data_IF_712066019664
#
_entry.id   IF_712066019664
#
_cell.length_a   1.000
_cell.length_b   1.000
_cell.length_c   1.000
_cell.angle_alpha   90.00
_cell.angle_beta   90.00
_cell.angle_gamma   90.00
#
_symmetry.space_group_name_H-M   'P 1'
#
loop_
_entity.id
_entity.type
_entity.pdbx_description
1 polymer ?
#
# COMPACT_ATOMS: atom_id res chain seq x y z
N UNK A 1 -17.49 14.57 -1.15
CA UNK A 1 -16.75 14.59 -2.53
C UNK A 1 -16.15 15.67 -3.17
N UNK A 2 -14.35 15.91 -2.14
CA UNK A 2 -14.02 17.56 -2.33
C UNK A 2 -12.53 16.49 -2.35
N UNK A 3 -12.16 16.19 -3.74
CA UNK A 3 -11.15 16.23 -4.16
C UNK A 3 -10.45 17.52 -4.36
N UNK A 4 -9.80 17.38 -3.07
CA UNK A 4 -8.95 18.74 -3.16
C UNK A 4 -7.60 19.27 -2.57
N UNK A 5 -6.52 17.99 -3.32
CA UNK A 5 -5.45 18.64 -3.25
C UNK A 5 -4.41 18.30 -5.02
N UNK A 6 -4.37 18.37 -6.19
CA UNK A 6 -4.24 18.22 -6.53
C UNK A 6 -3.07 19.63 -7.06
N UNK A 7 -2.84 20.90 -6.16
CA UNK A 7 -2.33 21.52 -6.33
C UNK A 7 -0.91 21.30 -5.55
N UNK A 8 -0.74 20.65 -4.60
CA UNK A 8 0.25 20.41 -3.71
C UNK A 8 1.49 19.60 -3.95
N UNK A 9 1.22 18.05 -4.63
CA UNK A 9 2.27 17.46 -4.81
C UNK A 9 3.28 17.65 -5.89
N UNK A 10 3.10 18.83 -7.05
CA UNK A 10 4.15 19.27 -8.08
C UNK A 10 4.98 20.31 -7.30
N UNK A 11 4.31 20.43 -6.10
CA UNK A 11 5.83 21.64 -5.54
C UNK A 11 7.13 20.25 -4.75
N UNK A 12 6.78 19.48 -4.89
CA UNK A 12 8.16 18.51 -4.46
C UNK A 12 8.81 18.69 -5.76
N UNK A 13 8.38 18.50 -7.07
CA UNK A 13 9.02 18.52 -8.26
C UNK A 13 10.17 19.68 -8.09
N UNK A 14 9.66 21.14 -7.79
CA UNK A 14 10.36 22.29 -8.00
C UNK A 14 11.37 22.11 -6.45
N UNK A 15 11.18 21.65 -5.47
CA UNK A 15 12.27 21.45 -4.38
C UNK A 15 13.52 19.77 -4.80
N UNK A 16 13.33 18.84 -5.91
CA UNK A 16 14.20 18.42 -5.95
C UNK A 16 13.65 17.41 -5.07
N UNK A 17 12.39 16.65 -4.13
CA UNK A 17 12.43 15.80 -3.25
C UNK A 17 12.45 14.39 -3.96
N UNK A 18 12.36 13.26 -3.35
CA UNK A 18 12.45 11.72 -3.43
C UNK A 18 11.24 11.30 -2.65
N UNK A 19 9.70 11.03 -2.69
CA UNK A 19 8.78 10.83 -1.72
C UNK A 19 9.31 9.21 -1.55
N UNK A 20 8.93 9.00 -0.24
CA UNK A 20 8.57 7.57 0.69
C UNK A 20 7.15 7.59 0.85
N UNK A 21 6.27 7.11 0.13
CA UNK A 21 4.64 6.67 0.89
C UNK A 21 4.22 5.78 1.99
N UNK A 22 3.79 5.87 2.81
CA UNK A 22 3.73 4.89 3.93
C UNK A 22 2.32 4.60 3.92
N UNK A 23 2.40 3.33 3.37
CA UNK A 23 0.77 3.13 3.24
C UNK A 23 0.44 1.68 3.73
N UNK A 24 0.31 1.93 5.49
CA UNK A 24 -0.29 1.11 6.30
C UNK A 24 -1.22 0.77 6.39
N UNK A 25 -2.53 1.19 5.82
CA UNK A 25 -3.65 0.87 6.44
C UNK A 25 -4.93 1.14 4.83
N UNK A 26 -4.26 0.88 3.80
CA UNK A 26 -4.91 1.09 2.90
C UNK A 26 -6.63 -0.03 2.88
N UNK A 27 -7.76 0.78 2.57
CA UNK A 27 -8.87 -0.04 2.58
C UNK A 27 -9.56 0.31 3.74
N UNK A 28 -8.73 0.82 5.08
CA UNK A 28 -9.53 1.28 6.47
C UNK A 28 -9.96 2.65 6.68
N UNK A 29 -9.59 3.07 5.72
CA UNK A 29 -10.18 4.87 5.40
C UNK A 29 -11.61 4.73 5.24
N UNK A 30 -11.85 4.17 3.61
CA UNK A 30 -12.44 4.59 3.09
C UNK A 30 -13.72 3.15 3.08
N UNK A 31 -12.92 2.25 3.79
CA UNK A 31 -13.60 0.58 3.24
C UNK A 31 -12.92 -0.15 1.44
N UNK A 32 -12.48 0.65 0.80
CA UNK A 32 -12.04 0.58 -0.20
C UNK A 32 -10.14 0.97 -0.82
N UNK A 33 -9.76 -0.24 -1.30
CA UNK A 33 -8.08 -0.25 -1.31
C UNK A 33 -8.14 0.83 -2.22
N UNK A 34 -8.82 0.74 -3.20
CA UNK A 34 -8.96 1.69 -4.86
C UNK A 34 -8.94 2.91 -4.23
N UNK A 35 -9.85 3.43 -3.42
CA UNK A 35 -10.09 4.71 -3.19
C UNK A 35 -9.08 5.46 -2.17
N UNK A 36 -8.68 4.59 -1.28
CA UNK A 36 -7.54 4.99 -0.44
C UNK A 36 -5.99 4.97 -1.26
N UNK A 37 -5.93 3.97 -2.05
CA UNK A 37 -4.90 3.95 -3.12
C UNK A 37 -4.72 5.17 -4.10
N UNK A 38 -5.67 6.26 -4.47
CA UNK A 38 -5.91 6.83 -5.58
C UNK A 38 -4.78 8.22 -5.29
N UNK A 39 -4.68 8.61 -3.84
CA UNK A 39 -3.29 9.25 -4.12
C UNK A 39 -1.86 8.98 -4.50
N UNK A 40 -1.90 7.47 -4.65
CA UNK A 40 -0.46 7.07 -5.03
C UNK A 40 -0.50 6.74 -6.70
N UNK A 41 -2.05 6.39 -6.97
CA UNK A 41 -1.96 6.44 -8.26
C UNK A 41 -2.52 7.47 -9.22
N UNK A 42 -2.52 8.90 -8.21
CA UNK A 42 -2.58 10.04 -8.81
C UNK A 42 -1.23 10.52 -8.69
N UNK A 43 -0.07 10.21 -7.84
CA UNK A 43 1.36 10.68 -8.05
C UNK A 43 2.04 9.97 -9.35
N UNK A 44 1.95 8.50 -9.26
CA UNK A 44 2.47 7.58 -9.97
C UNK A 44 2.10 8.15 -11.64
N UNK A 45 0.50 8.16 -11.68
CA UNK A 45 0.53 8.97 -13.48
C UNK A 45 0.38 10.35 -13.38
N UNK A 46 1.17 11.03 -12.64
CA UNK A 46 2.03 12.33 -12.57
C UNK A 46 3.61 12.43 -13.01
N UNK A 47 3.49 10.64 -13.52
CA UNK A 47 5.22 10.78 -13.76
C UNK A 47 6.09 11.11 -12.31
N UNK A 48 5.81 10.95 -11.08
CA UNK A 48 6.36 11.13 -9.93
C UNK A 48 7.35 9.77 -9.26
N UNK A 49 8.45 9.41 -9.60
CA UNK A 49 9.29 8.65 -9.09
C UNK A 49 9.27 8.52 -7.29
N UNK A 50 9.14 7.47 -6.89
CA UNK A 50 8.91 7.22 -5.17
C UNK A 50 8.69 5.97 -4.87
N UNK A 51 8.96 5.82 -3.49
CA UNK A 51 8.67 4.55 -3.12
C UNK A 51 7.87 4.39 -2.30
N UNK A 52 6.94 3.06 -2.61
CA UNK A 52 6.23 2.82 -1.83
C UNK A 52 5.68 1.82 -0.63
N UNK A 53 5.75 1.85 0.42
CA UNK A 53 5.80 0.96 1.40
C UNK A 53 4.61 0.60 1.65
N UNK A 54 3.96 -0.55 1.75
CA UNK A 54 2.83 -1.19 2.26
C UNK A 54 2.67 -2.34 3.29
N UNK A 55 1.65 -2.30 4.31
CA UNK A 55 1.98 -2.94 5.19
C UNK A 55 0.10 -3.98 5.09
N UNK A 56 0.56 -5.59 5.12
CA UNK A 56 -0.40 -5.97 4.58
C UNK A 56 -0.95 -6.79 5.88
N UNK A 57 -0.21 -7.12 6.87
CA UNK A 57 -0.55 -8.01 7.96
C UNK A 57 -2.00 -7.34 8.58
N UNK A 58 -2.08 -5.82 9.15
CA UNK A 58 -3.40 -6.09 9.53
C UNK A 58 -4.55 -5.85 8.43
N UNK A 59 -4.55 -5.52 7.22
CA UNK A 59 -5.51 -5.44 6.16
C UNK A 59 -6.00 -7.31 6.23
N UNK A 60 -5.19 -8.13 5.80
CA UNK A 60 -5.26 -9.57 6.17
C UNK A 60 -5.71 -10.37 7.00
N UNK A 61 -5.75 -9.85 8.35
CA UNK A 61 -5.85 -9.92 9.95
C UNK A 61 -4.91 -11.28 9.98
N UNK A 62 -3.97 -11.23 9.69
CA UNK A 62 -2.46 -12.14 10.16
C UNK A 62 -1.53 -12.01 10.72
N UNK A 63 -2.19 -11.33 12.46
CA UNK A 63 -1.63 -11.02 13.85
C UNK A 63 -0.45 -10.67 13.54
N UNK A 64 0.55 -11.41 14.21
CA UNK A 64 2.16 -11.11 14.30
C UNK A 64 2.67 -11.74 12.85
N UNK A 65 2.46 -12.47 11.58
CA UNK A 65 2.88 -12.16 10.74
C UNK A 65 3.34 -11.47 10.08
N UNK A 66 4.08 -10.84 9.97
CA UNK A 66 5.12 -9.56 8.88
C UNK A 66 4.99 -9.63 7.33
N UNK A 67 4.19 -9.10 7.00
CA UNK A 67 3.88 -9.26 5.77
C UNK A 67 3.28 -7.54 4.99
N UNK A 68 4.31 -7.83 3.80
CA UNK A 68 4.33 -6.28 3.27
C UNK A 68 4.93 -6.23 1.78
N UNK A 69 4.47 -5.09 1.10
CA UNK A 69 5.83 -4.89 0.12
C UNK A 69 5.71 -3.65 -0.22
N UNK A 70 7.17 -3.81 -1.07
CA UNK A 70 7.67 -2.22 -1.21
C UNK A 70 7.80 -2.26 -2.59
N UNK A 71 6.83 -1.27 -3.18
CA UNK A 71 6.95 -0.99 -4.58
C UNK A 71 7.66 0.20 -4.86
N UNK A 72 8.40 0.32 -6.44
CA UNK A 72 9.52 1.12 -6.75
C UNK A 72 8.65 1.46 -7.89
N UNK A 73 8.47 2.80 -7.99
CA UNK A 73 7.96 3.53 -9.08
C UNK A 73 9.27 4.33 -9.96
N UNK A 74 9.47 3.75 -11.29
CA UNK A 74 10.70 4.75 -11.88
C UNK A 74 9.96 4.77 -13.33
N UNK A 75 10.40 6.00 -13.64
CA UNK A 75 9.90 6.60 -15.02
C UNK A 75 10.84 5.81 -16.23
N UNK A 76 11.97 4.98 -15.47
CA UNK A 76 12.54 3.73 -16.62
C UNK A 76 12.85 2.57 -15.98
N UNK A 77 12.52 1.41 -16.90
CA UNK A 77 13.41 -0.24 -16.58
C UNK A 77 14.71 -0.08 -16.06
N UNK A 78 15.92 0.79 -16.61
CA UNK A 78 17.09 0.68 -16.43
C UNK A 78 17.34 0.46 -14.60
N UNK A 79 16.74 2.26 -14.44
CA UNK A 79 16.89 2.51 -13.04
C UNK A 79 15.86 1.72 -11.92
N UNK A 80 14.79 1.11 -12.87
CA UNK A 80 14.27 0.05 -11.80
C UNK A 80 14.70 -1.28 -11.77
N UNK A 81 15.80 -1.63 -12.80
CA UNK A 81 16.64 -2.90 -12.31
C UNK A 81 17.48 -2.35 -11.26
N UNK A 82 18.23 -1.51 -11.32
CA UNK A 82 19.31 -0.79 -10.49
C UNK A 82 18.64 -0.88 -9.14
N UNK A 83 17.42 -0.24 -8.99
CA UNK A 83 17.23 0.22 -7.64
C UNK A 83 16.51 -1.09 -6.98
N UNK A 84 16.16 -1.96 -7.80
CA UNK A 84 15.94 -3.11 -6.98
C UNK A 84 17.15 -4.42 -6.92
N UNK A 85 18.43 -4.01 -7.41
CA UNK A 85 19.43 -5.49 -7.28
C UNK A 85 19.87 -4.32 -6.04
N UNK A 86 20.30 -3.32 -5.79
CA UNK A 86 20.62 -2.21 -4.40
C UNK A 86 19.41 -2.87 -3.74
N UNK A 87 18.08 -3.06 -4.03
CA UNK A 87 17.67 -3.33 -2.33
C UNK A 87 17.65 -4.62 -2.37
N UNK A 88 17.83 -5.68 -3.10
CA UNK A 88 18.20 -7.21 -3.25
C UNK A 88 19.77 -7.59 -2.45
N UNK A 89 20.41 -6.76 -2.59
CA UNK A 89 21.67 -6.90 -2.35
C UNK A 89 21.79 -6.01 -1.08
N UNK A 90 20.86 -5.46 -0.40
CA UNK A 90 20.46 -5.20 1.17
C UNK A 90 19.75 -5.92 2.15
N UNK A 91 18.77 -6.43 1.53
CA UNK A 91 17.41 -7.65 2.18
C UNK A 91 18.40 -8.77 2.24
N UNK A 92 19.10 -9.30 1.21
CA UNK A 92 19.52 -10.54 1.61
C UNK A 92 20.75 -10.93 3.31
N UNK A 93 21.87 -9.55 3.44
CA UNK A 93 21.77 -9.83 4.42
C UNK A 93 21.59 -9.68 5.98
N UNK A 94 20.32 -8.63 5.66
CA UNK A 94 19.26 -8.15 6.67
C UNK A 94 18.54 -9.52 7.78
N UNK A 95 17.91 -10.41 6.57
CA UNK A 95 17.33 -10.89 6.77
C UNK A 95 17.06 -12.28 6.02
N UNK A 96 17.50 -12.58 4.79
CA UNK A 96 17.81 -13.76 3.85
C UNK A 96 16.91 -13.61 3.53
N UNK A 97 15.90 -14.56 3.45
CA UNK A 97 14.51 -14.81 2.80
C UNK A 97 13.21 -14.23 3.70
N UNK A 98 12.51 -13.59 3.04
CA UNK A 98 11.79 -13.17 3.86
C UNK A 98 10.51 -14.26 4.30
N UNK A 99 9.98 -14.24 5.50
CA UNK A 99 8.86 -14.81 5.75
C UNK A 99 7.82 -15.65 4.70
N UNK A 100 7.15 -16.66 4.42
CA UNK A 100 6.46 -17.13 2.98
C UNK A 100 5.36 -17.39 3.20
N UNK A 101 4.49 -17.66 4.51
CA UNK A 101 3.27 -17.92 5.22
C UNK A 101 2.27 -17.08 4.86
N UNK A 102 2.49 -16.37 5.29
CA UNK A 102 1.41 -15.21 4.93
C UNK A 102 1.81 -14.70 3.89
N UNK A 103 2.64 -14.06 3.13
CA UNK A 103 2.80 -13.71 1.83
C UNK A 103 1.63 -15.08 0.56
N UNK A 104 1.95 -15.89 1.17
CA UNK A 104 1.16 -16.79 0.22
C UNK A 104 -0.25 -16.82 0.66
N UNK A 105 -0.83 -16.70 1.85
CA UNK A 105 -2.18 -16.42 2.33
C UNK A 105 -2.85 -15.08 1.49
N UNK A 106 -1.93 -14.20 1.38
CA UNK A 106 -2.61 -13.29 0.76
C UNK A 106 -2.60 -13.21 -0.82
N UNK A 107 -1.50 -14.04 -1.58
CA UNK A 107 -1.60 -14.14 -3.15
C UNK A 107 -2.79 -15.04 -3.09
N UNK A 108 -3.02 -16.11 -2.39
CA UNK A 108 -4.94 -16.84 -2.44
C UNK A 108 -5.51 -16.24 -2.30
N UNK A 109 -5.74 -15.22 -1.10
CA UNK A 109 -6.89 -14.04 -1.41
C UNK A 109 -6.77 -13.59 -2.03
N UNK A 110 -6.31 -12.72 -2.91
CA UNK A 110 -6.06 -12.11 -4.35
C UNK A 110 -6.49 -12.33 -4.99
N UNK A 111 -5.67 -13.92 -5.50
CA UNK A 111 -5.65 -14.49 -6.96
C UNK A 111 -7.15 -15.38 -6.97
N UNK A 112 -8.06 -15.32 -6.09
CA UNK A 112 -9.26 -16.22 -6.20
C UNK A 112 -10.79 -14.87 -5.94
N UNK A 113 -11.11 -14.95 -6.97
CA UNK A 113 -12.20 -13.69 -7.11
C UNK A 113 -13.17 -13.63 -6.16
N UNK A 114 -13.74 -14.99 -5.62
CA UNK A 114 -14.86 -15.31 -4.47
C UNK A 114 -13.96 -14.83 -3.39
N UNK A 115 -12.72 -15.50 -3.16
CA UNK A 115 -12.31 -14.95 -1.83
C UNK A 115 -11.90 -13.26 -1.77
N UNK A 116 -11.47 -12.37 -2.78
CA UNK A 116 -11.07 -11.24 -3.06
C UNK A 116 -12.32 -10.49 -2.36
N UNK A 117 -13.16 -11.37 -3.10
CA UNK A 117 -14.57 -9.99 -3.13
C UNK A 117 -15.26 -10.34 -1.74
N UNK A 118 -15.16 -11.59 -1.01
CA UNK A 118 -15.12 -11.57 0.08
C UNK A 118 -14.63 -10.76 0.83
N UNK A 119 -13.14 -10.60 1.13
CA UNK A 119 -12.17 -9.92 2.06
C UNK A 119 -12.28 -8.58 1.66
N UNK A 120 -12.77 -8.17 0.57
CA UNK A 120 -13.21 -6.27 0.64
C UNK A 120 -14.68 -5.86 1.25
N UNK A 121 -15.67 -7.15 1.06
CA UNK A 121 -16.75 -6.73 2.17
C UNK A 121 -16.62 -7.08 3.63
N UNK A 122 -15.62 -7.69 3.67
CA UNK A 122 -14.87 -7.83 5.56
C UNK A 122 -14.40 -6.20 5.47
N UNK A 123 -13.54 -6.06 4.70
CA UNK A 123 -12.78 -4.68 5.18
C UNK A 123 -13.83 -3.37 5.65
N UNK A 124 -15.20 -3.49 4.33
CA UNK A 124 -15.93 -2.43 4.34
C UNK A 124 -16.80 -2.65 5.68
N UNK A 125 -17.41 -3.95 6.26
CA UNK A 125 -17.98 -3.85 7.48
C UNK A 125 -17.23 -3.61 8.23
N UNK A 126 -15.98 -3.54 8.22
CA UNK A 126 -14.78 -3.48 9.40
C UNK A 126 -14.97 -1.72 9.73
N UNK A 127 -15.06 -0.42 8.46
CA UNK A 127 -15.00 0.88 8.77
C UNK A 127 -16.18 0.71 8.98
N UNK A 128 -17.63 0.01 8.85
CA UNK A 128 -18.60 0.39 9.05
C UNK A 128 -18.19 0.41 10.83
N UNK A 129 -18.40 -0.51 11.28
CA UNK A 129 -18.44 -0.82 12.90
C UNK A 129 -17.41 0.20 13.47
N UNK A 130 -16.32 0.39 12.99
CA UNK A 130 -15.46 2.13 13.31
C UNK A 130 -15.78 2.91 13.57
N UNK A 131 -16.73 3.03 12.25
CA UNK A 131 -17.49 4.15 11.80
C UNK A 131 -18.92 4.36 13.26
N UNK A 132 -19.38 3.48 13.44
CA UNK A 132 -20.84 3.24 14.43
C UNK A 132 -20.09 3.70 15.49
N UNK A 133 -19.17 2.73 16.48
CA UNK A 133 -18.41 2.69 17.40
C UNK A 133 -18.20 4.29 17.96
N UNK A 134 -17.66 5.07 16.88
CA UNK A 134 -17.16 6.56 17.37
C UNK A 134 -18.62 7.36 17.56
N UNK A 135 -19.83 6.88 17.46
CA UNK A 135 -20.97 7.71 17.57
C UNK A 135 -21.94 7.46 18.98
N UNK A 136 -21.39 6.17 19.72
CA UNK A 136 -21.85 6.31 20.60
C UNK A 136 -21.12 6.69 22.18
N UNK A 137 -19.84 7.44 21.21
CA UNK A 137 -19.12 8.27 22.66
C UNK A 137 -19.17 9.85 22.56
N UNK A 138 -20.33 10.39 22.28
CA UNK A 138 -20.71 11.48 22.22
C UNK A 138 -22.27 11.66 22.68
#
# INVERSE_FOLDING_TARGET
MKYCQRKGYTKNIARKLFPLVLAGGLGFVSGSVERDAGVIRSLAGGGVEMFVAVSLSRQFGLGDDSVGCLFVVTSDKSSWLAVCSHLIYMAVPMWGNPPQHGALVVERILNDTNKRQRWEKELQHLVQRNESGKRDDT
#
